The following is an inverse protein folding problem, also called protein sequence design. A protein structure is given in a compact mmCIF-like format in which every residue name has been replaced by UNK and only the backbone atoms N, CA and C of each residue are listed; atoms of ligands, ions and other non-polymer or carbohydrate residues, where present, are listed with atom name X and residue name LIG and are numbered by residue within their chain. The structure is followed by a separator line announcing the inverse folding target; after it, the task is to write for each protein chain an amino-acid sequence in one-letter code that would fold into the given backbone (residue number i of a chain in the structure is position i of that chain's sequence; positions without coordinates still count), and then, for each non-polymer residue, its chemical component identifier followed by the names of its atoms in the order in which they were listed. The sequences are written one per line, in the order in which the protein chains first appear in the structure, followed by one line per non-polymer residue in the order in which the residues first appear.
data_IF_541858960095
#
_entry.id   IF_541858960095
#
_cell.length_a   1.000
_cell.length_b   1.000
_cell.length_c   1.000
_cell.angle_alpha   90.00
_cell.angle_beta   90.00
_cell.angle_gamma   90.00
#
_symmetry.space_group_name_H-M   'P 1'
#
loop_
_entity.id
_entity.type
_entity.pdbx_description
1 polymer ?
#
# COMPACT_ATOMS: atom_id res chain seq x y z
N UNK A 1 5.58 8.22 -20.03
CA UNK A 1 4.91 6.97 -18.87
C UNK A 1 5.68 5.73 -19.25
N UNK A 2 6.90 4.92 -18.83
CA UNK A 2 6.61 3.68 -19.31
C UNK A 2 6.55 2.76 -18.41
N UNK A 3 5.57 1.70 -19.02
CA UNK A 3 4.69 0.55 -18.49
C UNK A 3 5.84 -0.70 -18.06
N UNK A 4 5.48 -1.04 -17.02
CA UNK A 4 6.64 -2.07 -16.83
C UNK A 4 5.99 -3.44 -17.60
N UNK A 5 6.06 -3.74 -18.40
CA UNK A 5 5.75 -4.66 -19.33
C UNK A 5 5.63 -6.34 -18.75
N UNK A 6 7.26 -6.53 -18.00
CA UNK A 6 7.36 -7.59 -17.16
C UNK A 6 6.08 -7.91 -16.12
N UNK A 7 5.63 -6.56 -15.51
CA UNK A 7 4.91 -7.12 -14.69
C UNK A 7 3.35 -7.24 -15.46
N UNK A 8 3.28 -7.04 -16.01
CA UNK A 8 1.93 -6.52 -17.34
C UNK A 8 1.46 -7.96 -17.75
N UNK A 9 2.69 -8.50 -17.79
CA UNK A 9 2.70 -10.05 -18.74
C UNK A 9 2.93 -11.05 -17.41
N UNK A 10 2.99 -10.58 -15.86
CA UNK A 10 3.33 -11.31 -15.18
C UNK A 10 1.72 -11.42 -14.54
N UNK A 11 1.08 -10.39 -14.25
CA UNK A 11 -0.60 -10.36 -13.98
C UNK A 11 -1.24 -10.92 -15.31
N UNK A 12 -1.29 -11.07 -16.41
CA UNK A 12 -1.80 -11.76 -17.35
C UNK A 12 -1.20 -13.18 -17.18
N UNK A 13 -0.75 -13.59 -16.92
CA UNK A 13 -0.64 -15.12 -16.67
C UNK A 13 -0.86 -15.57 -15.04
N UNK A 14 -0.99 -14.86 -14.48
CA UNK A 14 -1.04 -15.35 -13.06
C UNK A 14 -3.18 -15.27 -13.26
N UNK A 15 -3.64 -14.34 -13.87
CA UNK A 15 -5.28 -14.62 -14.03
C UNK A 15 -5.44 -15.82 -15.05
N UNK A 16 -4.81 -15.61 -15.80
CA UNK A 16 -5.06 -16.95 -17.00
C UNK A 16 -4.50 -18.77 -16.26
N UNK A 17 -3.72 -18.72 -15.09
CA UNK A 17 -3.42 -19.83 -14.76
C UNK A 17 -4.29 -20.08 -13.37
N UNK A 18 -5.12 -18.83 -13.25
CA UNK A 18 -6.27 -19.46 -11.80
C UNK A 18 -7.26 -19.41 -12.33
N UNK A 19 -7.74 -18.88 -14.10
CA UNK A 19 -9.12 -19.57 -14.68
C UNK A 19 -8.88 -20.97 -14.96
N UNK A 20 -7.91 -21.40 -15.55
CA UNK A 20 -7.33 -22.73 -16.38
C UNK A 20 -6.24 -23.40 -15.58
N UNK A 21 -6.37 -23.94 -14.98
CA UNK A 21 -5.20 -24.96 -14.08
C UNK A 21 -4.68 -25.55 -15.05
N UNK A 22 -3.70 -26.16 -14.79
CA UNK A 22 -2.15 -26.62 -15.91
C UNK A 22 -2.93 -28.38 -16.13
N UNK A 23 -3.31 -28.49 -15.27
CA UNK A 23 -4.13 -29.81 -15.25
C UNK A 23 -5.49 -30.47 -16.28
N UNK A 24 -6.45 -29.23 -16.94
CA UNK A 24 -7.47 -28.98 -17.13
C UNK A 24 -7.25 -28.64 -18.93
N UNK A 25 -6.12 -27.31 -19.22
CA UNK A 25 -6.17 -26.78 -20.65
C UNK A 25 -4.78 -26.58 -21.44
N UNK A 26 -4.78 -27.26 -22.43
CA UNK A 26 -2.98 -26.51 -22.96
C UNK A 26 -3.29 -24.84 -23.31
N UNK A 27 -1.90 -24.40 -23.37
CA UNK A 27 -2.23 -22.94 -23.62
C UNK A 27 -2.80 -22.36 -24.63
N UNK A 28 -4.05 -21.55 -24.83
CA UNK A 28 -4.59 -21.15 -25.71
C UNK A 28 -3.90 -19.24 -26.21
N UNK A 29 -3.77 -18.83 -27.17
CA UNK A 29 -2.93 -17.49 -27.89
C UNK A 29 -4.26 -16.60 -27.56
N UNK A 30 -5.36 -16.94 -27.81
CA UNK A 30 -6.63 -16.28 -27.93
C UNK A 30 -7.38 -16.05 -27.05
N UNK A 31 -7.19 -17.10 -25.64
CA UNK A 31 -7.58 -16.61 -24.33
C UNK A 31 -6.87 -15.87 -23.66
N UNK A 32 -5.22 -16.11 -24.10
CA UNK A 32 -4.48 -15.59 -23.23
C UNK A 32 -4.44 -13.83 -23.40
N UNK A 33 -4.65 -13.39 -24.72
CA UNK A 33 -5.03 -12.11 -25.59
C UNK A 33 -5.58 -11.36 -24.85
N UNK A 34 -6.91 -11.90 -24.08
CA UNK A 34 -7.62 -11.45 -23.49
C UNK A 34 -7.46 -10.87 -22.30
N UNK A 35 -6.89 -11.85 -21.04
CA UNK A 35 -6.03 -11.47 -20.29
C UNK A 35 -4.79 -10.24 -20.59
N UNK A 36 -4.33 -10.65 -21.10
CA UNK A 36 -3.26 -9.55 -21.64
C UNK A 36 -3.60 -8.17 -22.02
N UNK A 37 -4.88 -7.80 -22.40
CA UNK A 37 -5.64 -6.79 -22.50
C UNK A 37 -6.37 -6.51 -21.56
N UNK A 38 -6.66 -6.99 -20.48
CA UNK A 38 -7.19 -6.83 -19.09
C UNK A 38 -6.23 -6.07 -18.10
N UNK A 39 -5.03 -7.25 -18.24
CA UNK A 39 -3.81 -6.24 -17.37
C UNK A 39 -3.08 -5.27 -18.04
N UNK A 40 -3.29 -4.86 -19.54
CA UNK A 40 -3.30 -3.36 -19.47
C UNK A 40 -4.04 -2.56 -19.48
N UNK A 41 -5.32 -2.91 -19.82
CA UNK A 41 -6.00 -1.66 -18.48
C UNK A 41 -6.07 -1.24 -17.31
N UNK A 42 -5.92 -2.40 -16.65
CA UNK A 42 -5.39 -2.40 -15.05
C UNK A 42 -4.04 -1.55 -15.10
N UNK A 43 -3.28 -1.91 -15.66
CA UNK A 43 -1.75 -1.08 -15.52
C UNK A 43 -2.00 0.33 -15.93
N UNK A 44 -2.79 0.49 -16.88
CA UNK A 44 -2.76 2.22 -17.06
C UNK A 44 -3.96 2.72 -16.37
N UNK A 45 -4.74 1.83 -15.78
CA UNK A 45 -6.24 2.27 -14.51
C UNK A 45 -4.96 2.98 -13.14
N UNK A 46 -4.01 1.96 -12.84
CA UNK A 46 -2.97 2.30 -11.60
C UNK A 46 -1.97 3.60 -11.83
N UNK A 47 -1.56 3.35 -13.55
CA UNK A 47 -1.20 4.74 -13.84
C UNK A 47 -1.45 6.30 -13.87
N UNK A 48 -2.74 5.79 -13.91
CA UNK A 48 -3.72 7.57 -13.72
C UNK A 48 -3.92 7.74 -12.47
N UNK A 49 -4.08 6.79 -11.57
CA UNK A 49 -4.32 6.80 -9.98
C UNK A 49 -2.73 7.71 -9.60
N UNK A 50 -1.88 7.18 -10.38
CA UNK A 50 -0.70 7.86 -9.30
C UNK A 50 -0.47 9.50 -9.82
N UNK A 51 -1.32 9.99 -11.09
CA UNK A 51 -1.24 11.46 -11.29
C UNK A 51 -2.51 12.04 -10.00
N UNK A 52 -2.99 11.04 -9.54
CA UNK A 52 -4.49 11.64 -8.81
C UNK A 52 -3.46 11.92 -6.82
N UNK A 53 -4.03 13.19 -6.58
CA UNK A 53 -3.71 13.65 -5.56
C UNK A 53 -3.74 12.29 -4.62
N UNK A 54 -3.21 11.88 -3.44
CA UNK A 54 -3.89 11.02 -2.47
C UNK A 54 -4.96 11.36 -1.24
N UNK A 55 -4.82 12.81 -1.34
CA UNK A 55 -6.31 12.93 -0.85
C UNK A 55 -7.45 12.55 -1.06
N UNK A 56 -7.24 13.13 -2.92
CA UNK A 56 -8.56 12.56 -3.64
C UNK A 56 -8.53 11.25 -3.79
N UNK A 57 -7.62 10.25 -3.90
CA UNK A 57 -7.70 9.01 -3.98
C UNK A 57 -8.52 8.55 -3.03
N UNK A 58 -8.03 8.70 -1.44
CA UNK A 58 -8.84 8.23 -0.20
C UNK A 58 -9.80 8.68 -0.17
N UNK A 59 -10.18 10.09 -0.24
CA UNK A 59 -11.81 10.34 -0.58
C UNK A 59 -12.28 9.64 -1.52
N UNK A 60 -12.14 9.46 -2.51
CA UNK A 60 -12.86 8.09 -3.36
C UNK A 60 -12.83 6.86 -2.71
N UNK A 61 -11.70 6.47 -2.24
CA UNK A 61 -11.84 4.84 -1.56
C UNK A 61 -12.93 5.16 -0.30
N UNK A 62 -13.19 6.38 0.43
CA UNK A 62 -13.97 6.39 1.53
C UNK A 62 -15.26 6.57 0.69
N UNK A 63 -15.87 6.96 -0.22
CA UNK A 63 -17.03 7.53 -1.00
C UNK A 63 -17.29 5.73 -1.56
N UNK A 64 -16.20 5.22 -2.03
CA UNK A 64 -16.55 3.50 -2.80
C UNK A 64 -16.93 2.28 -1.56
N UNK A 65 -16.16 2.78 -0.29
CA UNK A 65 -16.84 2.32 0.87
C UNK A 65 -18.25 2.07 1.15
N UNK A 66 -18.67 3.52 1.51
CA UNK A 66 -19.87 3.89 1.84
C UNK A 66 -21.03 3.40 0.84
N UNK A 67 -20.69 3.30 -0.69
CA UNK A 67 -21.29 3.30 -1.73
C UNK A 67 -21.75 1.43 -1.82
N UNK A 68 -20.53 0.83 -1.82
CA UNK A 68 -20.64 -0.56 -1.22
C UNK A 68 -21.45 -1.36 -0.06
N UNK A 69 -21.60 -0.16 1.14
CA UNK A 69 -22.44 -0.29 2.28
C UNK A 69 -23.66 0.04 1.94
N UNK A 70 -24.09 0.85 1.49
CA UNK A 70 -25.17 1.51 0.42
C UNK A 70 -25.65 0.26 -0.35
N UNK A 71 -25.11 -0.71 -1.01
CA UNK A 71 -25.40 -1.76 -2.43
C UNK A 71 -26.01 -2.88 -1.05
N UNK A 72 -25.47 -3.19 -0.12
CA UNK A 72 -25.54 -4.10 0.76
C UNK A 72 -27.12 -4.12 1.35
N UNK A 73 -27.70 -3.13 1.51
CA UNK A 73 -28.89 -2.39 2.05
C UNK A 73 -30.10 -3.03 1.26
N UNK A 74 -29.65 -2.95 -0.53
CA UNK A 74 -30.49 -3.04 -1.42
C UNK A 74 -31.25 -4.24 -1.63
N UNK A 75 -32.72 -4.46 -1.73
CA UNK A 75 -33.22 -5.72 -2.56
C UNK A 75 -33.13 -6.00 -3.05
N UNK A 76 -32.76 -7.86 -3.19
CA UNK A 76 -32.70 -8.89 -3.94
C UNK A 76 -33.15 -8.78 -5.20
N UNK A 77 -34.27 -7.77 -5.74
CA UNK A 77 -34.51 -7.29 -6.89
C UNK A 77 -33.66 -6.68 -7.72
N UNK A 78 -32.84 -6.04 -7.10
CA UNK A 78 -31.91 -5.02 -7.57
C UNK A 78 -30.54 -6.28 -8.05
N UNK A 79 -30.07 -5.97 -9.18
CA UNK A 79 -29.05 -6.60 -9.77
C UNK A 79 -27.72 -5.49 -9.34
N UNK A 80 -26.90 -6.12 -8.36
CA UNK A 80 -26.36 -4.81 -7.54
C UNK A 80 -24.13 -5.92 -8.06
N UNK A 81 -24.84 -7.15 -8.44
CA UNK A 81 -23.41 -7.99 -8.28
C UNK A 81 -22.31 -6.97 -9.11
N UNK A 82 -22.86 -6.57 -10.57
CA UNK A 82 -22.12 -5.92 -11.67
C UNK A 82 -21.65 -4.54 -10.85
N UNK A 83 -22.17 -3.55 -10.27
CA UNK A 83 -21.58 -2.87 -10.06
C UNK A 83 -20.65 -2.56 -8.48
N UNK A 84 -21.10 -4.00 -7.59
CA UNK A 84 -20.55 -4.44 -6.09
C UNK A 84 -18.90 -4.60 -6.76
N UNK A 85 -19.12 -5.38 -7.84
CA UNK A 85 -17.33 -6.13 -8.16
C UNK A 85 -16.82 -4.95 -8.93
N UNK A 86 -17.26 -4.03 -9.54
CA UNK A 86 -16.85 -2.97 -10.32
C UNK A 86 -16.21 -1.91 -9.12
N UNK A 87 -16.81 -1.75 -8.05
CA UNK A 87 -16.64 -0.95 -6.93
C UNK A 87 -15.52 -1.70 -6.32
N UNK A 88 -15.22 -2.84 -5.61
CA UNK A 88 -14.86 -4.09 -5.26
C UNK A 88 -13.16 -3.29 -6.06
N UNK A 89 -13.22 -3.76 -7.32
CA UNK A 89 -11.81 -3.82 -8.19
C UNK A 89 -11.33 -1.95 -8.45
N UNK A 90 -11.93 -1.31 -8.11
CA UNK A 90 -11.63 0.01 -8.09
C UNK A 90 -10.71 0.40 -6.32
N UNK A 91 -11.68 0.02 -5.30
CA UNK A 91 -11.15 0.22 -4.11
C UNK A 91 -9.76 -0.63 -4.01
N UNK A 92 -9.37 -1.73 -4.44
CA UNK A 92 -8.24 -2.92 -4.29
C UNK A 92 -7.55 -2.29 -5.63
N UNK A 93 -7.68 -1.39 -6.36
CA UNK A 93 -6.60 -0.31 -6.91
C UNK A 93 -5.65 0.73 -5.92
N UNK A 94 -6.63 1.19 -5.62
CA UNK A 94 -6.97 2.81 -4.54
C UNK A 94 -5.57 1.94 -3.51
N UNK A 95 -6.08 0.88 -3.02
CA UNK A 95 -5.63 -0.01 -1.85
C UNK A 95 -3.34 -0.08 -1.98
N UNK A 96 -3.67 -0.79 -3.59
CA UNK A 96 -2.86 -1.08 -4.09
C UNK A 96 -1.45 0.17 -4.00
N UNK A 97 -2.00 0.99 -4.80
CA UNK A 97 -1.08 2.12 -5.26
C UNK A 97 -1.05 2.94 -3.55
N UNK A 98 -1.75 2.78 -2.83
CA UNK A 98 -1.70 3.38 -1.20
C UNK A 98 -0.08 2.21 -0.37
N UNK A 99 -0.63 1.24 -0.51
CA UNK A 99 0.57 -0.01 0.34
C UNK A 99 2.00 0.22 -0.80
N UNK A 100 2.11 0.90 -2.09
CA UNK A 100 3.13 1.01 -2.82
C UNK A 100 3.89 2.35 -2.33
N UNK A 101 2.95 3.42 -1.78
CA UNK A 101 3.50 4.67 -1.14
C UNK A 101 4.33 4.28 0.05
N UNK A 102 3.36 3.75 0.82
CA UNK A 102 3.92 3.09 2.47
C UNK A 102 5.10 2.53 2.43
N UNK A 103 5.45 1.63 0.98
CA UNK A 103 6.40 0.93 0.98
C UNK A 103 8.05 1.44 0.33
N UNK A 104 7.37 2.67 -0.27
CA UNK A 104 8.49 3.63 -1.00
C UNK A 104 8.97 4.16 0.29
N UNK A 105 7.86 5.20 1.21
CA UNK A 105 8.39 5.54 2.36
C UNK A 105 9.09 5.16 2.91
N UNK A 106 8.73 3.69 3.60
CA UNK A 106 10.27 2.74 4.45
C UNK A 106 11.22 2.69 3.85
N UNK A 107 10.94 2.18 2.72
CA UNK A 107 12.53 2.14 2.06
C UNK A 107 12.93 3.37 2.36
N UNK A 108 12.83 4.03 2.11
CA UNK A 108 13.16 5.53 1.53
C UNK A 108 13.98 6.15 3.57
N UNK A 109 13.23 5.70 4.67
CA UNK A 109 13.78 5.97 5.67
C UNK A 109 14.95 4.79 6.05
N UNK A 110 14.39 3.55 5.89
CA UNK A 110 15.42 2.53 5.56
C UNK A 110 17.02 3.08 5.28
N UNK A 111 17.01 3.22 3.80
CA UNK A 111 18.14 3.92 3.38
C UNK A 111 19.28 4.64 4.59
N UNK A 112 18.38 5.60 5.14
CA UNK A 112 19.25 6.27 5.93
C UNK A 112 20.24 5.40 6.64
N UNK A 113 19.85 4.21 7.22
CA UNK A 113 20.69 3.38 8.05
C UNK A 113 21.37 4.18 9.34
N UNK A 114 22.37 3.78 9.41
CA UNK A 114 22.91 4.54 10.68
C UNK A 114 23.00 5.62 10.65
N UNK A 115 22.70 6.30 9.94
CA UNK A 115 22.53 8.15 9.38
C UNK A 115 21.41 8.49 10.05
N UNK A 116 21.01 9.83 10.53
CA UNK A 116 19.74 10.36 10.60
C UNK A 116 18.53 10.55 9.51
N UNK A 117 17.44 10.70 9.69
CA UNK A 117 16.72 11.38 8.18
C UNK A 117 15.35 11.84 9.22
N UNK A 118 14.73 12.61 8.62
CA UNK A 118 13.85 14.03 9.53
C UNK A 118 12.59 13.26 8.54
N UNK A 119 11.67 13.41 9.37
CA UNK A 119 9.93 12.54 8.68
C UNK A 119 9.26 13.84 9.20
N UNK A 120 8.69 14.58 8.51
CA UNK A 120 7.54 15.45 8.86
C UNK A 120 5.68 14.62 8.49
N UNK A 121 5.32 15.20 9.63
CA UNK A 121 3.72 14.42 9.03
C UNK A 121 3.17 15.19 10.26
N UNK A 122 1.45 14.93 9.89
CA UNK A 122 0.57 15.91 10.78
C UNK A 122 0.14 15.29 11.49
N UNK A 123 0.00 15.85 12.87
CA UNK A 123 -0.59 14.76 14.13
C UNK A 123 -2.49 14.61 14.01
N UNK A 124 -3.06 14.25 14.71
CA UNK A 124 -4.67 13.90 15.00
C UNK A 124 -4.95 15.47 15.52
N UNK A 125 -4.11 16.11 16.01
CA UNK A 125 -5.00 17.89 16.21
C UNK A 125 -4.51 18.84 14.99
N UNK A 126 -4.33 18.32 13.64
CA UNK A 126 -3.73 18.80 12.71
C UNK A 126 -2.47 19.62 12.65
N UNK A 127 -1.60 19.62 13.71
CA UNK A 127 -0.12 20.20 14.22
C UNK A 127 0.57 19.58 13.48
N UNK A 128 1.52 19.92 12.50
CA UNK A 128 3.00 19.81 11.88
C UNK A 128 4.00 19.07 12.59
N UNK A 129 4.41 18.57 12.59
CA UNK A 129 5.45 17.59 13.56
C UNK A 129 6.61 17.54 12.89
N UNK A 130 7.86 17.37 12.88
CA UNK A 130 9.16 17.10 13.07
C UNK A 130 9.47 15.84 13.79
N UNK A 131 9.79 14.42 13.35
CA UNK A 131 10.60 13.80 14.04
C UNK A 131 12.21 13.22 13.49
N UNK A 132 12.84 13.70 14.21
CA UNK A 132 14.66 12.69 13.94
C UNK A 132 14.79 11.00 13.86
N UNK A 133 14.60 10.55 13.05
CA UNK A 133 15.11 8.81 12.97
C UNK A 133 16.04 8.56 12.62
N UNK A 134 16.32 7.66 13.53
CA UNK A 134 17.91 7.00 13.28
C UNK A 134 17.53 5.03 13.04
N UNK A 135 17.36 4.88 12.13
CA UNK A 135 16.79 3.58 11.27
C UNK A 135 17.48 2.37 12.06
N UNK A 136 19.16 2.59 11.95
CA UNK A 136 19.33 1.40 12.35
C UNK A 136 19.70 1.19 13.78
N UNK A 137 19.36 2.04 14.86
CA UNK A 137 19.30 1.57 16.07
C UNK A 137 17.90 1.31 16.71
N UNK A 138 16.78 1.26 15.81
CA UNK A 138 15.46 0.48 16.39
C UNK A 138 15.75 -0.61 16.66
N UNK A 139 16.91 -1.25 15.79
CA UNK A 139 16.93 -3.16 15.87
C UNK A 139 18.11 -3.74 16.96
N UNK A 140 18.65 -2.63 17.84
CA UNK A 140 19.32 -2.44 19.15
C UNK A 140 18.05 -2.54 20.62
N UNK A 141 17.17 -1.88 20.10
CA UNK A 141 16.49 -2.30 21.36
C UNK A 141 15.08 -2.89 20.67
N UNK A 142 14.79 -3.89 20.25
CA UNK A 142 13.80 -4.80 20.00
C UNK A 142 14.34 -6.37 19.88
N UNK A 143 13.49 -7.18 20.45
CA UNK A 143 14.00 -8.09 21.15
C UNK A 143 14.42 -9.22 19.38
N UNK A 144 13.58 -8.70 18.64
CA UNK A 144 13.33 -9.27 17.42
C UNK A 144 13.36 -10.90 17.02
N UNK A 145 13.92 -11.62 16.26
CA UNK A 145 13.77 -13.40 16.36
C UNK A 145 14.44 -13.61 17.80
N UNK A 146 14.52 -13.25 18.92
CA UNK A 146 14.99 -13.71 20.17
C UNK A 146 13.68 -13.45 21.23
N UNK A 147 12.53 -12.68 20.52
CA UNK A 147 11.24 -12.40 21.42
C UNK A 147 10.42 -13.91 21.63
N UNK A 148 10.03 -13.54 22.54
CA UNK A 148 8.67 -15.06 22.89
C UNK A 148 8.07 -15.07 21.89
N UNK A 149 7.41 -16.39 21.80
CA UNK A 149 6.44 -16.69 20.28
C UNK A 149 5.12 -15.50 20.71
N UNK A 150 4.23 -15.51 21.77
CA UNK A 150 3.96 -14.66 21.83
C UNK A 150 3.93 -13.55 21.16
N UNK A 151 4.87 -12.52 21.65
CA UNK A 151 5.58 -11.47 21.09
C UNK A 151 5.76 -11.44 19.99
N UNK A 152 6.49 -12.25 18.87
CA UNK A 152 6.20 -12.06 17.80
C UNK A 152 4.80 -12.29 17.08
N UNK A 153 3.96 -13.11 17.38
CA UNK A 153 2.26 -12.93 16.92
C UNK A 153 1.92 -11.80 17.24
N UNK A 154 2.18 -11.00 18.24
CA UNK A 154 1.59 -9.82 18.09
C UNK A 154 2.13 -8.36 17.27
N UNK A 155 3.32 -8.65 17.24
CA UNK A 155 4.00 -7.62 15.93
C UNK A 155 3.35 -8.37 14.76
N UNK A 156 3.51 -9.55 14.58
CA UNK A 156 2.97 -9.51 12.80
C UNK A 156 1.39 -9.31 12.52
N UNK A 157 0.27 -9.53 13.92
CA UNK A 157 -1.20 -9.15 13.98
C UNK A 157 -0.83 -7.39 13.69
N UNK A 158 0.42 -6.81 14.35
CA UNK A 158 0.21 -5.44 14.42
C UNK A 158 0.22 -5.07 12.99
N UNK A 159 1.51 -5.53 12.59
CA UNK A 159 1.84 -5.32 11.10
C UNK A 159 0.71 -5.42 9.64
N UNK A 160 0.11 -6.58 9.80
CA UNK A 160 -0.97 -6.66 9.21
C UNK A 160 -2.33 -5.76 10.05
N UNK A 161 -2.54 -5.46 10.49
CA UNK A 161 -3.74 -4.74 10.84
C UNK A 161 -3.57 -3.16 10.35
N UNK A 162 -2.62 -3.04 10.92
CA UNK A 162 -1.99 -1.31 10.67
C UNK A 162 -0.62 -1.12 9.99
N UNK A 163 -0.69 -1.26 8.31
CA UNK A 163 0.12 -1.31 7.74
C UNK A 163 1.36 -0.06 7.44
N UNK A 164 0.36 0.99 7.80
CA UNK A 164 0.16 2.41 7.78
C UNK A 164 1.61 2.41 9.14
N UNK A 165 1.86 2.03 10.16
CA UNK A 165 2.51 2.19 11.32
C UNK A 165 3.75 1.49 11.26
N UNK A 166 4.68 2.33 11.18
CA UNK A 166 6.37 2.12 11.25
C UNK A 166 6.92 2.27 12.03
N UNK A 167 7.31 1.10 12.81
CA UNK A 167 8.40 1.50 14.32
C UNK A 167 9.69 1.99 14.08
N UNK A 168 9.92 2.93 14.97
CA UNK A 168 11.37 4.06 14.60
C UNK A 168 11.98 4.37 15.61
N UNK A 169 13.30 4.27 15.85
CA UNK A 169 13.79 4.67 16.85
C UNK A 169 13.65 6.53 16.53
N UNK A 170 13.25 7.24 17.78
CA UNK A 170 13.19 8.82 17.48
C UNK A 170 14.56 8.85 18.24
N UNK A 171 15.56 9.69 17.52
CA UNK A 171 16.67 9.86 18.09
C UNK A 171 16.77 11.27 19.25
N UNK A 172 15.49 11.97 19.04
CA UNK A 172 15.53 13.61 19.87
C UNK A 172 14.99 12.73 21.61
N UNK A 173 14.36 11.61 21.44
CA UNK A 173 14.09 11.09 22.20
C UNK A 173 14.28 10.31 23.18
N UNK A 174 15.21 9.70 21.89
CA UNK A 174 16.11 8.20 22.90
C UNK A 174 14.81 7.33 22.96
N UNK A 175 13.91 6.71 22.16
CA UNK A 175 12.63 6.09 22.40
C UNK A 175 12.25 4.98 21.01
N UNK A 176 12.21 3.92 21.09
CA UNK A 176 11.18 3.53 20.54
C UNK A 176 9.44 4.09 20.13
N UNK A 177 9.45 4.52 18.97
CA UNK A 177 8.08 5.24 18.64
C UNK A 177 7.57 4.78 17.03
N UNK A 178 6.27 5.02 17.00
CA UNK A 178 5.70 5.07 15.85
C UNK A 178 5.01 5.84 14.80
N UNK A 179 5.55 6.20 13.29
CA UNK A 179 5.17 6.85 12.65
C UNK A 179 4.17 6.68 11.74
N UNK A 180 2.70 7.06 11.73
CA UNK A 180 1.92 6.81 10.37
C UNK A 180 2.45 7.42 9.76
N UNK A 181 2.14 6.50 8.37
CA UNK A 181 2.82 6.88 7.14
C UNK A 181 1.97 7.42 6.14
N UNK A 182 0.58 6.95 6.15
CA UNK A 182 -0.62 8.01 5.73
C UNK A 182 -0.52 9.02 6.48
N UNK A 183 0.38 10.00 7.36
CA UNK A 183 0.32 11.63 7.54
C UNK A 183 1.78 11.89 7.13
N UNK A 184 2.29 11.28 6.80
CA UNK A 184 3.85 11.85 6.59
C UNK A 184 3.55 12.83 4.85
N UNK A 185 3.68 14.22 5.33
CA UNK A 185 4.20 15.00 4.74
C UNK A 185 5.59 15.18 3.86
N UNK A 186 6.55 14.80 4.44
CA UNK A 186 8.36 14.98 3.45
C UNK A 186 9.30 13.73 4.54
N UNK A 187 10.32 13.01 3.25
CA UNK A 187 11.13 12.49 4.23
C UNK A 187 12.42 13.10 4.06
N UNK A 188 12.80 13.37 4.63
CA UNK A 188 14.70 14.19 4.46
C UNK A 188 15.50 13.40 4.61
N UNK A 189 16.67 12.71 3.68
CA UNK A 189 17.78 11.59 4.02
C UNK A 189 18.81 12.03 3.07
N UNK A 190 19.69 12.11 3.86
CA UNK A 190 21.34 12.57 3.01
C UNK A 190 20.52 14.06 2.22
N UNK A 191 20.40 15.04 3.23
CA UNK A 191 20.00 16.49 2.31
C UNK A 191 18.79 16.79 1.12
N UNK A 192 18.61 15.50 1.11
CA UNK A 192 17.34 15.16 0.29
C UNK A 192 16.68 15.22 0.70
N UNK A 193 15.22 16.11 0.23
CA UNK A 193 13.68 15.70 0.94
C UNK A 193 12.66 15.58 -0.22
N UNK A 194 12.25 14.53 0.21
CA UNK A 194 10.56 14.12 -0.86
C UNK A 194 9.92 14.21 -0.14
N UNK A 195 8.72 14.55 -1.05
CA UNK A 195 7.06 15.01 -0.69
C UNK A 195 5.63 14.09 -1.15
N UNK A 196 5.24 14.12 -0.01
CA UNK A 196 4.22 13.31 -0.23
C UNK A 196 3.33 13.97 0.16
N UNK A 197 2.02 13.29 -0.69
CA UNK A 197 0.48 14.21 -0.60
C UNK A 197 -0.31 13.79 -0.45
#
# INVERSE_FOLDING_TARGET
MTYNRTAIMAQAWAEYRSTWPASVYRFCRYEFATYLRRAWVEARAVARLLTVPAEAREARAVAIRAELAGLADKSFRVNIAQRGAELRRELARLEAVKARDFSEMTSLIHSAGGRFCAVRFVKKDGTLRTMRIQPATLARHVAGPSASERAQKAFATRKERHPNLLPVWDAAKAACRSVNLATVQSITVNGRTSFYA
#
